data_IF_039414359709
#
_entry.id   IF_039414359709
#
_cell.length_a   1.000
_cell.length_b   1.000
_cell.length_c   1.000
_cell.angle_alpha   90.00
_cell.angle_beta   90.00
_cell.angle_gamma   90.00
#
_symmetry.space_group_name_H-M   'P 1'
#
loop_
_entity.id
_entity.type
_entity.pdbx_description
1 polymer ?
#
# COMPACT_ATOMS: atom_id res chain seq x y z
N UNK A 1 -5.91 -11.53 21.98
CA UNK A 1 -6.22 -10.77 21.11
C UNK A 1 -6.78 -9.59 21.21
N UNK A 2 -6.42 -8.70 20.16
CA UNK A 2 -6.68 -7.21 20.44
C UNK A 2 -8.41 -6.69 19.64
N UNK A 3 -9.03 -6.19 20.56
CA UNK A 3 -10.54 -5.56 20.29
C UNK A 3 -10.43 -5.04 18.70
N UNK A 4 -11.23 -5.35 17.55
CA UNK A 4 -11.11 -4.61 16.50
C UNK A 4 -12.64 -3.76 17.23
N UNK A 5 -12.14 -2.26 16.34
CA UNK A 5 -12.94 -1.54 16.82
C UNK A 5 -13.75 -1.14 15.62
N UNK A 6 -12.96 -1.27 14.61
CA UNK A 6 -13.68 -1.19 13.02
C UNK A 6 -13.36 -2.24 12.03
N UNK A 7 -14.35 -2.45 11.21
CA UNK A 7 -13.64 -3.45 9.95
C UNK A 7 -13.74 -2.49 8.95
N UNK A 8 -12.53 -2.50 8.11
CA UNK A 8 -12.78 -1.71 6.68
C UNK A 8 -12.52 -3.31 5.86
N UNK A 9 -13.37 -2.98 4.51
CA UNK A 9 -13.39 -3.90 2.99
C UNK A 9 -13.16 -2.75 1.64
N UNK A 10 -12.15 -3.32 0.90
CA UNK A 10 -11.90 -2.53 -0.45
C UNK A 10 -10.61 -3.02 -0.82
N UNK A 11 -10.24 -2.88 -1.97
CA UNK A 11 -8.87 -3.66 -2.30
C UNK A 11 -7.69 -3.23 -2.03
N UNK A 12 -6.78 -4.36 -2.60
CA UNK A 12 -5.82 -3.56 -2.33
C UNK A 12 -5.08 -3.05 -3.25
N UNK A 13 -3.70 -3.25 -3.22
CA UNK A 13 -2.96 -1.89 -4.21
C UNK A 13 -1.31 -2.03 -3.69
N UNK A 14 -0.64 -1.98 -4.67
CA UNK A 14 0.72 -1.77 -4.56
C UNK A 14 1.52 -0.61 -5.66
N UNK A 15 1.34 0.30 -5.14
CA UNK A 15 1.60 1.75 -6.36
C UNK A 15 3.26 1.93 -6.89
N UNK A 16 3.60 1.64 -7.85
CA UNK A 16 5.00 1.54 -8.32
C UNK A 16 5.23 2.89 -8.97
N UNK A 17 5.92 3.98 -7.87
CA UNK A 17 6.03 5.26 -8.62
C UNK A 17 7.52 5.67 -9.17
N UNK A 18 7.20 5.20 -10.80
CA UNK A 18 8.02 5.49 -11.56
C UNK A 18 8.81 6.93 -12.23
N UNK A 19 9.52 7.79 -11.60
CA UNK A 19 10.24 9.04 -12.18
C UNK A 19 10.77 8.95 -13.63
N UNK A 20 9.69 10.50 -14.11
CA UNK A 20 10.61 10.70 -15.72
C UNK A 20 11.54 12.02 -15.38
N UNK A 21 12.27 11.85 -16.36
CA UNK A 21 13.41 13.27 -16.70
C UNK A 21 12.57 14.08 -17.40
N UNK A 22 12.05 13.75 -17.69
CA UNK A 22 10.61 15.24 -18.40
C UNK A 22 8.59 14.76 -18.60
N UNK A 23 8.41 15.39 -18.66
CA UNK A 23 6.66 15.29 -18.76
C UNK A 23 6.82 14.50 -20.04
N UNK A 24 5.81 13.37 -20.03
CA UNK A 24 5.07 12.43 -20.99
C UNK A 24 4.39 13.52 -21.75
N UNK A 25 5.06 13.16 -22.99
CA UNK A 25 4.63 13.86 -24.44
C UNK A 25 4.39 13.73 -25.56
N UNK A 26 3.34 13.31 -25.96
CA UNK A 26 2.82 12.26 -27.22
C UNK A 26 3.79 12.50 -28.16
N UNK A 27 4.32 11.46 -28.99
CA UNK A 27 5.60 11.61 -30.06
C UNK A 27 7.11 11.77 -29.63
N UNK A 28 7.12 11.65 -28.10
CA UNK A 28 8.38 11.92 -27.47
C UNK A 28 8.41 10.61 -26.49
N UNK A 29 9.71 10.36 -26.04
CA UNK A 29 10.17 9.73 -24.97
C UNK A 29 10.83 10.17 -24.01
N UNK A 30 10.31 9.47 -22.59
CA UNK A 30 11.15 10.18 -21.36
C UNK A 30 11.97 9.07 -20.74
N UNK A 31 12.52 9.83 -20.33
CA UNK A 31 14.04 8.58 -19.73
C UNK A 31 13.49 8.22 -17.94
N UNK A 32 13.56 7.34 -17.72
CA UNK A 32 12.71 6.91 -16.57
C UNK A 32 14.21 6.95 -15.43
N UNK A 33 14.06 7.60 -14.40
CA UNK A 33 15.37 8.16 -13.77
C UNK A 33 15.89 6.74 -12.58
N UNK A 34 14.43 6.43 -12.01
CA UNK A 34 14.82 5.27 -10.80
C UNK A 34 14.26 4.31 -10.80
N UNK A 35 15.01 3.75 -11.93
CA UNK A 35 14.34 1.97 -12.90
C UNK A 35 15.28 1.35 -11.77
N UNK A 36 16.13 1.25 -10.65
CA UNK A 36 16.32 0.60 -10.42
C UNK A 36 16.22 0.55 -8.95
N UNK A 37 15.57 2.07 -8.41
CA UNK A 37 15.11 2.23 -7.04
C UNK A 37 13.80 2.42 -6.94
N UNK A 38 12.40 1.75 -7.63
CA UNK A 38 11.40 2.25 -8.24
C UNK A 38 10.96 2.00 -7.06
N UNK A 39 9.92 3.27 -6.23
CA UNK A 39 9.50 3.96 -4.68
C UNK A 39 7.90 2.38 -4.96
N UNK A 40 7.71 1.71 -3.85
CA UNK A 40 6.78 0.53 -3.88
C UNK A 40 5.96 1.06 -2.84
N UNK A 41 4.72 2.28 -2.90
CA UNK A 41 4.11 1.65 -1.71
C UNK A 41 2.67 1.12 -1.62
N UNK A 42 2.32 0.50 -0.64
CA UNK A 42 1.22 -0.66 -0.25
C UNK A 42 0.22 0.68 -0.13
N UNK A 43 -1.76 0.66 -0.53
CA UNK A 43 -2.40 1.12 -0.37
C UNK A 43 -3.93 0.35 -0.83
N UNK A 44 -4.74 1.06 -1.14
CA UNK A 44 -6.06 1.13 -1.34
C UNK A 44 -6.91 1.48 0.11
N UNK A 45 -8.22 1.81 -0.45
CA UNK A 45 -9.07 2.42 0.64
C UNK A 45 -8.96 2.12 1.95
N UNK A 46 -9.47 0.19 2.09
CA UNK A 46 -9.43 -0.26 3.04
C UNK A 46 -8.16 -0.45 3.72
N UNK A 47 -7.16 -0.34 3.64
CA UNK A 47 -6.31 -0.44 4.14
C UNK A 47 -5.56 0.90 4.66
N UNK A 48 -6.02 2.10 3.70
CA UNK A 48 -5.52 3.25 4.43
C UNK A 48 -6.04 3.71 5.10
N UNK A 49 -7.11 3.56 5.34
CA UNK A 49 -8.50 3.97 6.51
C UNK A 49 -8.13 3.23 7.74
N UNK A 50 -7.32 1.46 8.07
CA UNK A 50 -6.93 0.57 8.79
C UNK A 50 -6.14 1.16 8.88
N UNK A 51 -5.17 1.80 8.23
CA UNK A 51 -3.46 2.38 9.24
C UNK A 51 -3.86 3.70 9.31
N UNK A 52 -4.40 4.61 8.85
CA UNK A 52 -5.16 5.59 9.62
C UNK A 52 -5.53 5.77 11.17
N UNK A 53 -6.70 4.90 11.03
CA UNK A 53 -7.26 4.35 12.46
C UNK A 53 -6.44 4.09 13.61
N UNK A 54 -5.01 3.06 12.76
CA UNK A 54 -4.17 2.59 13.76
C UNK A 54 -3.35 3.86 14.67
N UNK A 55 -3.16 4.78 13.96
CA UNK A 55 -2.22 6.17 13.87
C UNK A 55 -3.29 6.71 15.12
N UNK A 56 -4.38 6.59 14.93
CA UNK A 56 -5.43 7.45 15.75
C UNK A 56 -5.61 6.62 17.09
N UNK A 57 -5.00 5.76 17.53
CA UNK A 57 -5.14 4.86 18.35
C UNK A 57 -5.91 3.44 18.48
N UNK A 58 -6.52 3.66 17.52
CA UNK A 58 -8.06 2.35 17.05
C UNK A 58 -7.62 1.34 16.27
N UNK A 59 -8.23 0.38 16.93
CA UNK A 59 -8.02 -0.98 16.13
C UNK A 59 -9.03 -1.22 14.79
N UNK A 60 -8.04 -1.35 13.82
CA UNK A 60 -9.33 -1.27 12.46
C UNK A 60 -8.15 -2.53 11.51
N UNK A 61 -9.20 -3.75 11.24
CA UNK A 61 -9.27 -4.99 10.45
C UNK A 61 -9.32 -4.98 9.41
N UNK A 62 -8.42 -4.34 8.39
CA UNK A 62 -8.71 -4.60 6.95
C UNK A 62 -9.24 -6.01 6.33
N UNK A 63 -10.40 -5.99 5.98
CA UNK A 63 -10.60 -7.32 5.19
C UNK A 63 -10.50 -7.53 3.50
N UNK A 64 -9.60 -7.54 3.36
CA UNK A 64 -8.28 -7.93 2.16
C UNK A 64 -9.07 -9.36 1.40
N UNK A 65 -8.64 -9.31 -0.11
CA UNK A 65 -8.34 -9.86 -1.12
C UNK A 65 -7.16 -9.77 -1.24
N UNK A 66 -5.92 -10.87 -1.18
CA UNK A 66 -4.71 -10.60 -1.65
C UNK A 66 -4.26 -12.08 -2.20
N UNK A 67 -3.55 -11.57 -3.40
CA UNK A 67 -2.73 -12.86 -3.57
C UNK A 67 -1.77 -13.68 -3.10
N UNK A 68 -1.00 -14.72 -3.67
CA UNK A 68 -0.55 -15.76 -3.07
C UNK A 68 1.11 -15.14 -3.09
N UNK A 69 1.47 -13.73 -3.40
CA UNK A 69 2.86 -12.97 -3.08
C UNK A 69 2.23 -12.32 -1.86
N UNK A 70 1.50 -12.38 -1.46
CA UNK A 70 1.11 -11.30 -0.09
C UNK A 70 2.32 -11.48 1.05
N UNK A 71 2.80 -12.07 1.55
CA UNK A 71 4.15 -11.88 2.49
C UNK A 71 5.27 -11.68 2.03
N UNK A 72 5.31 -12.43 0.02
CA UNK A 72 7.07 -11.67 -0.15
C UNK A 72 6.76 -10.72 -0.53
N UNK A 73 5.60 -10.19 -1.22
CA UNK A 73 6.06 -8.64 -1.85
C UNK A 73 6.07 -7.87 -0.68
N UNK A 74 6.13 -8.29 0.39
CA UNK A 74 6.28 -7.11 1.70
C UNK A 74 4.95 -6.40 2.57
N UNK A 75 3.67 -6.78 1.78
CA UNK A 75 2.45 -5.95 2.01
C UNK A 75 2.51 -6.66 3.51
N UNK A 76 2.32 -7.95 3.84
CA UNK A 76 1.98 -8.20 5.29
C UNK A 76 3.04 -7.03 6.36
N UNK A 77 4.29 -7.60 5.48
CA UNK A 77 5.22 -6.69 7.00
C UNK A 77 4.95 -5.29 7.02
N UNK A 78 4.46 -4.63 5.92
CA UNK A 78 4.01 -3.13 5.99
C UNK A 78 3.12 -3.07 7.04
N UNK A 79 1.91 -3.72 6.62
CA UNK A 79 0.31 -3.67 7.73
C UNK A 79 1.10 -4.20 9.28
N UNK A 80 1.73 -4.97 9.38
CA UNK A 80 2.37 -5.11 10.69
C UNK A 80 2.97 -4.16 11.44
N UNK A 81 4.04 -3.07 10.66
CA UNK A 81 4.73 -2.44 10.74
C UNK A 81 3.64 -0.98 11.58
N UNK A 82 2.57 -0.83 10.72
CA UNK A 82 1.70 0.06 10.89
C UNK A 82 0.93 -0.02 11.96
N UNK A 83 1.05 -1.38 12.79
CA UNK A 83 0.42 -1.71 14.27
C UNK A 83 -1.53 -2.18 13.44
N UNK A 84 -1.29 -2.49 12.23
CA UNK A 84 -2.86 -2.51 11.57
C UNK A 84 -3.43 -4.32 12.15
N UNK A 85 -4.25 -4.43 12.47
CA UNK A 85 -4.41 -5.96 12.91
C UNK A 85 -4.51 -6.77 11.19
N UNK A 86 -3.63 -7.40 11.17
CA UNK A 86 -3.64 -8.85 9.87
C UNK A 86 -4.66 -10.10 10.34
#
# INVERSE_FOLDING_TARGET
>A
MRQIDVLTSGYVSMDHIIKIASPAKVGYTSLVTNRNNVDIFYGGCSVNIAYGLSRLGLNGLPVLRVGGDYIENGFKAFLEQGGVST
#
